data_IF_741323374901
#
_entry.id   IF_741323374901
#
_cell.length_a   1.000
_cell.length_b   1.000
_cell.length_c   1.000
_cell.angle_alpha   90.00
_cell.angle_beta   90.00
_cell.angle_gamma   90.00
#
_symmetry.space_group_name_H-M   'P 1'
#
loop_
_entity.id
_entity.type
_entity.pdbx_description
1 polymer ?
#
# COMPACT_ATOMS: atom_id res chain seq x y z
N UNK A 1 -9.97 23.75 19.24
CA UNK A 1 -10.90 22.27 19.48
C UNK A 1 -9.74 21.29 20.04
N UNK A 2 -10.51 20.63 20.88
CA UNK A 2 -9.89 19.47 21.70
C UNK A 2 -9.11 18.53 21.12
N UNK A 3 -8.28 17.71 21.60
CA UNK A 3 -7.86 16.46 20.92
C UNK A 3 -8.54 15.69 21.27
N UNK A 4 -9.32 15.27 22.04
CA UNK A 4 -10.18 13.93 21.79
C UNK A 4 -11.16 13.48 20.50
N UNK A 5 -10.85 14.32 19.31
CA UNK A 5 -11.70 13.82 17.61
C UNK A 5 -10.70 13.34 17.38
N UNK A 6 -9.24 13.07 17.31
CA UNK A 6 -8.42 12.36 16.28
C UNK A 6 -8.54 10.91 16.52
N UNK A 7 -8.28 10.67 15.42
CA UNK A 7 -8.42 9.03 14.85
C UNK A 7 -9.58 8.25 15.49
N UNK A 8 -10.73 9.11 15.36
CA UNK A 8 -11.87 8.33 15.21
C UNK A 8 -12.72 8.38 13.91
N UNK A 9 -13.57 8.01 13.81
CA UNK A 9 -14.46 7.74 12.39
C UNK A 9 -15.55 9.06 12.65
N UNK A 10 -15.52 9.56 11.25
CA UNK A 10 -16.40 10.98 11.56
C UNK A 10 -17.23 10.75 10.43
N UNK A 11 -18.12 11.59 10.30
CA UNK A 11 -19.33 11.70 9.21
C UNK A 11 -18.99 13.71 8.97
N UNK A 12 -18.44 13.39 7.49
CA UNK A 12 -18.81 15.22 6.92
C UNK A 12 -19.71 15.22 6.43
N UNK A 13 -20.13 17.03 6.86
CA UNK A 13 -21.34 17.15 6.43
C UNK A 13 -21.07 18.70 5.71
N UNK A 14 -21.10 18.04 4.14
CA UNK A 14 -20.28 18.87 3.25
C UNK A 14 -21.75 20.14 3.41
N UNK A 15 -22.76 20.59 3.45
CA UNK A 15 -23.52 21.18 3.70
C UNK A 15 -23.28 22.88 4.78
N UNK A 16 -22.79 22.31 5.72
CA UNK A 16 -22.82 23.06 7.32
C UNK A 16 -20.90 23.07 7.08
N UNK A 17 -20.41 22.51 6.25
CA UNK A 17 -18.47 22.31 6.24
C UNK A 17 -18.23 22.07 7.83
N UNK A 18 -18.51 21.37 8.25
CA UNK A 18 -18.52 20.65 9.70
C UNK A 18 -18.63 18.88 9.50
N UNK A 19 -17.76 18.35 10.74
CA UNK A 19 -17.81 17.01 11.03
C UNK A 19 -18.39 16.70 12.51
N UNK A 20 -18.33 14.98 12.60
CA UNK A 20 -18.61 15.07 13.90
C UNK A 20 -18.14 13.59 13.84
N UNK A 21 -18.27 12.90 14.90
CA UNK A 21 -17.84 11.66 15.74
C UNK A 21 -19.27 10.81 14.54
N UNK A 22 -19.12 9.81 14.06
CA UNK A 22 -19.93 9.05 13.34
C UNK A 22 -21.14 8.31 14.70
N UNK A 23 -20.72 7.92 15.63
CA UNK A 23 -21.30 7.15 17.37
C UNK A 23 -22.04 8.77 17.48
N UNK A 24 -22.11 9.78 17.24
CA UNK A 24 -22.42 10.80 17.64
C UNK A 24 -23.59 11.53 16.62
N UNK A 25 -23.63 11.54 15.04
CA UNK A 25 -24.18 11.84 13.97
C UNK A 25 -25.62 11.24 14.35
N UNK A 26 -26.18 12.03 14.12
CA UNK A 26 -28.27 11.48 13.89
C UNK A 26 -28.48 11.63 12.33
N UNK A 27 -27.37 10.92 11.53
CA UNK A 27 -27.53 11.33 10.09
C UNK A 27 -29.09 10.09 9.45
N UNK A 28 -29.53 10.38 8.64
CA UNK A 28 -30.49 9.79 8.58
C UNK A 28 -30.01 8.44 7.40
N UNK A 29 -30.24 7.26 7.23
CA UNK A 29 -30.21 6.28 6.61
C UNK A 29 -30.00 6.23 5.07
N UNK A 30 -31.23 7.08 4.86
CA UNK A 30 -31.03 7.76 3.65
C UNK A 30 -29.99 8.39 2.92
N UNK A 31 -29.79 9.58 3.95
CA UNK A 31 -28.02 10.05 3.35
C UNK A 31 -27.04 9.43 3.24
N UNK A 32 -26.60 8.21 4.22
CA UNK A 32 -25.79 7.67 4.24
C UNK A 32 -25.71 6.49 3.13
N UNK A 33 -26.66 6.05 2.46
CA UNK A 33 -27.10 5.44 1.58
C UNK A 33 -26.51 5.87 0.40
N UNK A 34 -27.21 7.49 0.06
CA UNK A 34 -26.29 8.44 -1.20
C UNK A 34 -25.18 8.52 -1.17
N UNK A 35 -24.78 8.61 -0.47
CA UNK A 35 -23.15 9.30 -0.20
C UNK A 35 -22.13 7.72 0.04
N UNK A 36 -22.77 6.21 -0.11
CA UNK A 36 -22.24 5.16 0.11
C UNK A 36 -22.58 5.17 -1.79
N UNK A 37 -23.42 5.16 -2.32
CA UNK A 37 -23.99 4.66 -3.81
C UNK A 37 -22.66 5.84 -4.40
N UNK A 38 -22.93 7.15 -4.03
CA UNK A 38 -22.00 8.06 -4.65
C UNK A 38 -20.18 7.66 -4.90
N UNK A 39 -20.12 7.23 -3.67
CA UNK A 39 -18.90 6.57 -2.98
C UNK A 39 -18.41 5.84 -4.30
N UNK A 40 -19.13 4.65 -4.33
CA UNK A 40 -19.53 3.61 -5.08
C UNK A 40 -18.98 3.76 -6.69
N UNK A 41 -19.81 4.62 -7.04
CA UNK A 41 -20.00 5.09 -8.47
C UNK A 41 -18.90 6.16 -8.93
N UNK A 42 -18.12 6.52 -8.08
CA UNK A 42 -16.71 7.21 -7.99
C UNK A 42 -15.42 5.82 -8.68
N UNK A 43 -15.66 5.06 -7.65
CA UNK A 43 -14.09 4.27 -7.92
C UNK A 43 -15.09 3.17 -8.98
N UNK A 44 -16.41 3.03 -9.48
CA UNK A 44 -16.06 2.36 -10.54
C UNK A 44 -16.02 3.28 -12.25
N UNK A 45 -15.85 4.41 -11.72
CA UNK A 45 -15.06 5.69 -13.36
C UNK A 45 -14.04 4.85 -13.21
N UNK A 46 -12.95 4.51 -12.17
CA UNK A 46 -11.55 4.55 -12.56
C UNK A 46 -11.16 3.09 -12.69
N UNK A 47 -11.98 1.88 -12.19
CA UNK A 47 -11.77 0.69 -12.80
C UNK A 47 -13.56 -0.30 -12.40
N UNK A 48 -13.56 -0.59 -13.92
CA UNK A 48 -14.41 -1.47 -13.94
C UNK A 48 -14.68 -2.52 -12.60
N UNK A 49 -16.23 -2.79 -12.69
CA UNK A 49 -16.87 -3.38 -11.64
C UNK A 49 -16.09 -5.14 -11.25
N UNK A 50 -16.48 -5.53 -12.38
CA UNK A 50 -15.41 -7.27 -12.91
C UNK A 50 -13.99 -7.27 -12.63
N UNK A 51 -13.13 -6.50 -12.65
CA UNK A 51 -11.95 -6.70 -11.79
C UNK A 51 -11.86 -6.14 -10.44
N UNK A 52 -12.62 -6.08 -9.52
CA UNK A 52 -12.87 -6.17 -8.44
C UNK A 52 -12.82 -7.04 -7.50
N UNK A 53 -11.59 -7.38 -6.72
CA UNK A 53 -11.93 -8.76 -6.63
C UNK A 53 -12.98 -8.92 -5.34
N UNK A 54 -13.51 -10.15 -5.52
CA UNK A 54 -14.64 -10.42 -4.72
C UNK A 54 -15.84 -9.22 -4.88
N UNK A 55 -15.53 -8.46 -5.69
CA UNK A 55 -16.94 -6.98 -6.01
C UNK A 55 -16.70 -6.15 -4.63
N UNK A 56 -15.19 -5.78 -4.00
CA UNK A 56 -14.76 -5.71 -2.76
C UNK A 56 -15.00 -4.13 -2.84
N UNK A 57 -15.51 -3.31 -4.04
CA UNK A 57 -15.60 -1.58 -4.41
C UNK A 57 -17.12 -1.77 -3.53
N UNK A 58 -17.82 -2.75 -3.32
CA UNK A 58 -18.99 -2.77 -2.50
C UNK A 58 -19.09 -2.47 -1.03
N UNK A 59 -17.73 -3.17 -0.52
CA UNK A 59 -17.43 -2.96 1.00
C UNK A 59 -16.78 -1.51 1.64
N UNK A 60 -16.35 -0.89 0.71
CA UNK A 60 -15.68 0.09 0.91
C UNK A 60 -16.50 1.29 2.33
N UNK A 61 -15.68 2.21 2.72
CA UNK A 61 -16.97 3.01 4.08
C UNK A 61 -16.43 4.13 3.53
N UNK A 62 -17.13 5.41 3.08
CA UNK A 62 -16.88 6.86 3.14
C UNK A 62 -16.80 7.59 3.97
N UNK A 63 -16.81 6.82 5.40
CA UNK A 63 -17.03 7.71 6.19
C UNK A 63 -15.31 7.61 7.14
N UNK A 64 -14.34 8.43 6.83
CA UNK A 64 -12.89 8.64 7.12
C UNK A 64 -12.63 8.57 8.27
N UNK A 65 -11.55 8.43 8.94
CA UNK A 65 -10.85 8.37 10.41
C UNK A 65 -10.29 9.84 10.24
N UNK A 66 -10.08 10.45 11.30
CA UNK A 66 -9.35 12.10 11.17
C UNK A 66 -8.59 11.96 11.77
N UNK A 67 -7.47 12.09 10.95
CA UNK A 67 -6.03 12.82 11.40
C UNK A 67 -5.76 13.99 11.46
N UNK A 68 -5.10 14.26 12.37
CA UNK A 68 -4.00 15.26 12.40
C UNK A 68 -2.87 15.14 11.72
N UNK A 69 -2.15 16.50 12.03
CA UNK A 69 -0.67 16.52 10.91
C UNK A 69 0.19 15.66 11.65
N UNK A 70 0.48 15.94 12.84
CA UNK A 70 1.16 15.04 13.91
C UNK A 70 1.06 13.56 13.49
N UNK A 71 0.49 13.15 13.15
CA UNK A 71 -0.19 11.67 12.92
C UNK A 71 0.25 11.05 11.58
N UNK A 72 0.42 12.29 10.60
CA UNK A 72 0.90 11.98 9.39
C UNK A 72 2.62 12.07 9.88
N UNK A 73 3.08 13.06 10.08
CA UNK A 73 4.21 12.84 10.47
C UNK A 73 5.11 11.88 11.65
N UNK A 74 4.64 11.23 12.04
CA UNK A 74 4.68 9.92 13.05
C UNK A 74 4.68 9.00 12.11
N UNK A 75 3.58 8.61 11.22
CA UNK A 75 3.85 8.02 9.71
C UNK A 75 5.35 7.96 8.96
N UNK A 76 5.31 9.20 8.38
CA UNK A 76 6.47 9.11 7.57
C UNK A 76 7.92 9.45 8.36
N UNK A 77 7.82 9.86 9.47
CA UNK A 77 9.04 9.16 10.15
C UNK A 77 9.55 8.04 10.55
N UNK A 78 7.99 7.23 10.90
CA UNK A 78 8.12 5.46 11.04
C UNK A 78 8.50 4.87 9.64
N UNK A 79 8.00 5.71 8.45
CA UNK A 79 8.05 4.58 7.02
C UNK A 79 9.86 5.06 6.93
N UNK A 80 10.55 5.89 7.43
CA UNK A 80 12.13 6.60 6.83
C UNK A 80 12.91 5.57 7.89
N UNK A 81 12.27 5.33 9.48
CA UNK A 81 13.07 4.99 10.38
C UNK A 81 12.91 3.12 9.82
N UNK A 82 11.69 2.57 9.59
CA UNK A 82 11.77 1.40 8.96
C UNK A 82 12.19 0.74 7.71
N UNK A 83 12.50 1.79 6.62
CA UNK A 83 13.16 1.28 5.87
C UNK A 83 14.76 1.64 5.94
N UNK A 84 15.17 2.08 6.47
CA UNK A 84 16.51 2.22 7.19
C UNK A 84 16.98 0.77 8.08
N UNK A 85 15.99 0.58 8.98
CA UNK A 85 16.37 -0.76 9.99
C UNK A 85 15.93 -2.01 9.07
N UNK A 86 14.86 -2.41 7.67
CA UNK A 86 15.04 -3.19 6.69
C UNK A 86 16.20 -2.88 6.08
N UNK A 87 16.66 -2.32 5.26
CA UNK A 87 17.95 -2.22 4.54
C UNK A 87 19.24 -2.42 5.43
N UNK A 88 19.17 -2.29 6.59
CA UNK A 88 20.42 -2.01 7.46
C UNK A 88 20.65 -4.07 8.41
N UNK A 89 19.68 -4.68 8.20
CA UNK A 89 19.29 -6.37 9.04
C UNK A 89 19.29 -6.69 8.11
N UNK A 90 19.13 -6.45 6.56
CA UNK A 90 19.44 -7.44 5.27
C UNK A 90 20.59 -7.25 4.78
N UNK A 91 21.63 -6.18 4.99
CA UNK A 91 22.67 -5.76 4.25
C UNK A 91 23.71 -6.36 5.61
N UNK A 92 23.67 -6.40 6.85
CA UNK A 92 24.37 -7.22 8.21
C UNK A 92 23.61 -9.28 8.18
N UNK A 93 22.85 -9.38 7.34
CA UNK A 93 21.99 -9.99 7.30
C UNK A 93 23.48 -11.41 7.88
N UNK A 94 24.37 -12.12 7.19
CA UNK A 94 24.98 -12.70 7.30
C UNK A 94 26.30 -12.34 8.01
N UNK A 95 26.50 -11.38 8.04
CA UNK A 95 27.99 -10.82 8.80
C UNK A 95 27.89 -10.41 10.02
N UNK A 96 26.67 -9.95 10.80
CA UNK A 96 26.63 -9.26 12.35
C UNK A 96 26.66 -11.22 12.78
N UNK A 97 27.24 -11.38 13.49
CA UNK A 97 27.78 -12.82 13.94
C UNK A 97 27.77 -12.47 15.30
N UNK A 98 27.53 -11.27 15.89
CA UNK A 98 27.09 -10.78 17.28
C UNK A 98 25.30 -11.38 17.83
N UNK A 99 24.68 -10.17 16.78
CA UNK A 99 23.14 -10.64 16.32
C UNK A 99 22.47 -11.95 16.36
N UNK A 100 23.30 -13.06 15.45
CA UNK A 100 23.26 -14.23 15.09
C UNK A 100 21.77 -14.19 14.15
N UNK A 101 21.37 -13.47 13.51
CA UNK A 101 20.18 -12.56 12.72
C UNK A 101 19.70 -14.41 12.00
N UNK A 102 20.52 -14.89 11.21
CA UNK A 102 19.95 -16.40 10.39
C UNK A 102 19.61 -17.69 11.69
N UNK A 103 20.67 -17.37 12.81
CA UNK A 103 19.99 -18.17 13.70
C UNK A 103 18.31 -18.46 14.49
N UNK A 104 18.07 -16.73 14.46
CA UNK A 104 17.37 -16.55 15.49
C UNK A 104 15.86 -16.68 14.25
N UNK A 105 16.08 -16.50 13.03
CA UNK A 105 14.90 -16.96 11.59
C UNK A 105 15.34 -17.77 10.77
N UNK A 106 15.71 -19.26 11.04
CA UNK A 106 16.06 -20.31 10.77
C UNK A 106 14.96 -20.07 9.32
N UNK A 107 15.64 -20.62 8.06
CA UNK A 107 15.04 -20.76 6.73
C UNK A 107 15.05 -21.84 6.25
N UNK A 108 14.74 -22.68 5.45
CA UNK A 108 15.06 -23.76 4.57
C UNK A 108 16.10 -23.90 3.76
N UNK A 109 16.49 -25.25 3.76
CA UNK A 109 18.44 -24.96 3.31
C UNK A 109 17.96 -24.48 1.80
N UNK A 110 16.88 -24.82 1.06
CA UNK A 110 17.11 -24.15 -0.59
C UNK A 110 16.68 -22.17 -0.38
N UNK A 111 16.35 -22.14 0.48
CA UNK A 111 16.26 -20.72 0.84
C UNK A 111 17.52 -19.70 1.34
N UNK A 112 18.08 -20.36 2.32
CA UNK A 112 19.21 -19.91 2.79
C UNK A 112 20.53 -20.04 1.60
N UNK A 113 20.71 -21.11 0.67
CA UNK A 113 21.65 -21.22 -0.07
C UNK A 113 21.64 -20.31 -1.36
N UNK A 114 20.03 -19.88 -1.47
CA UNK A 114 19.87 -18.50 -2.94
C UNK A 114 20.42 -17.67 -2.43
N UNK A 115 19.80 -17.29 -1.02
CA UNK A 115 19.95 -15.82 -0.24
C UNK A 115 21.57 -15.75 0.37
N UNK A 116 22.31 -16.53 0.71
CA UNK A 116 23.82 -16.58 0.57
C UNK A 116 23.97 -16.20 -1.05
N UNK A 117 23.74 -17.25 -1.89
CA UNK A 117 24.40 -16.76 -3.09
C UNK A 117 24.05 -15.53 -3.42
N UNK A 118 22.82 -14.94 -3.52
CA UNK A 118 22.63 -13.46 -4.26
C UNK A 118 23.65 -12.87 -3.11
N UNK A 119 23.99 -12.50 -1.85
CA UNK A 119 25.01 -11.97 -1.09
C UNK A 119 26.19 -12.18 -1.23
N UNK A 120 26.38 -13.00 -2.11
CA UNK A 120 27.75 -13.38 -3.06
C UNK A 120 27.99 -12.15 -4.24
N UNK A 121 26.76 -12.59 -4.48
CA UNK A 121 26.44 -11.80 -6.21
C UNK A 121 26.90 -10.30 -5.67
N UNK A 122 26.35 -9.60 -4.66
CA UNK A 122 26.52 -8.27 -4.17
C UNK A 122 27.79 -8.39 -3.88
N UNK A 123 28.38 -8.93 -3.14
CA UNK A 123 29.89 -8.80 -2.87
C UNK A 123 30.67 -8.77 -3.91
N UNK A 124 30.63 -9.27 -4.48
CA UNK A 124 30.98 -9.54 -6.44
C UNK A 124 31.25 -8.45 -7.56
N UNK A 125 30.00 -7.36 -6.97
CA UNK A 125 29.39 -6.55 -8.18
C UNK A 125 28.77 -6.66 -8.82
N UNK A 126 28.69 -8.06 -9.04
CA UNK A 126 27.37 -8.61 -9.96
C UNK A 126 26.08 -7.87 -9.99
N UNK A 127 25.86 -7.73 -8.74
CA UNK A 127 24.16 -7.71 -7.99
C UNK A 127 24.38 -5.76 -7.24
N UNK A 128 23.46 -5.35 -7.52
CA UNK A 128 23.29 -4.33 -6.70
C UNK A 128 22.96 -4.00 -5.26
N UNK A 129 23.23 -3.39 -3.89
CA UNK A 129 22.61 -3.68 -2.67
C UNK A 129 21.24 -4.23 -2.70
N UNK A 130 20.69 -4.20 -1.61
CA UNK A 130 19.47 -4.05 -1.48
C UNK A 130 18.70 -2.70 -1.09
N UNK A 131 19.30 -2.37 -0.42
CA UNK A 131 19.38 -0.49 -0.31
C UNK A 131 19.29 1.09 -1.80
N UNK A 132 19.51 -0.30 -3.36
CA UNK A 132 19.72 0.13 -4.09
C UNK A 132 18.58 -0.08 -4.70
N UNK A 133 17.40 -1.31 -4.44
CA UNK A 133 16.86 -1.78 -4.93
C UNK A 133 15.71 -1.73 -4.00
N UNK A 134 15.32 -1.69 -3.18
CA UNK A 134 14.23 -1.75 -2.29
C UNK A 134 12.94 -1.80 -3.23
N UNK A 135 12.38 -3.09 -3.05
CA UNK A 135 10.59 -3.14 -3.04
C UNK A 135 9.49 -3.03 -2.69
N UNK A 136 8.50 -3.33 -2.93
CA UNK A 136 7.73 -2.55 -2.38
C UNK A 136 7.23 -3.55 -0.87
N UNK A 137 7.13 -2.71 0.59
CA UNK A 137 6.34 -3.02 1.48
C UNK A 137 5.92 -2.09 2.69
N UNK A 138 4.56 -3.23 3.29
CA UNK A 138 3.61 -2.83 4.07
C UNK A 138 3.41 -3.17 5.63
N UNK A 139 3.89 -2.27 5.94
CA UNK A 139 3.66 -1.98 7.53
C UNK A 139 2.19 -2.44 8.23
N UNK A 140 1.73 -3.16 8.49
CA UNK A 140 0.41 -3.09 9.49
C UNK A 140 1.58 -2.92 10.91
N UNK A 141 -0.02 -1.83 10.95
CA UNK A 141 -0.01 -0.96 12.52
C UNK A 141 -1.50 -1.25 12.88
N UNK A 142 -1.25 -1.31 14.62
CA UNK A 142 -2.57 -0.96 15.19
C UNK A 142 -2.10 1.02 15.91
N UNK A 143 -3.24 1.21 16.23
CA UNK A 143 -3.22 2.55 17.05
C UNK A 143 -3.43 2.47 18.47
N UNK A 144 -2.44 2.79 19.44
CA UNK A 144 -2.81 2.70 21.00
C UNK A 144 -2.67 4.18 21.84
N UNK A 145 -2.85 4.25 22.86
CA UNK A 145 -2.47 5.12 23.91
C UNK A 145 -0.86 4.75 24.52
N UNK A 146 -0.34 5.61 24.50
CA UNK A 146 1.29 6.09 24.70
C UNK A 146 1.30 6.05 26.16
N UNK A 147 1.73 6.04 27.17
CA UNK A 147 2.37 6.29 28.42
C UNK A 147 1.62 7.46 28.85
N UNK A 148 1.81 8.57 27.94
CA UNK A 148 1.04 9.18 28.26
C UNK A 148 -0.36 10.12 27.45
N UNK A 149 -0.99 9.19 27.24
CA UNK A 149 -2.40 9.09 27.01
C UNK A 149 -2.40 9.65 25.46
N UNK A 150 -1.36 9.87 24.19
CA UNK A 150 -1.56 10.04 23.23
C UNK A 150 -1.02 8.81 22.11
N UNK A 151 -1.95 8.60 21.50
CA UNK A 151 -1.85 7.85 20.13
C UNK A 151 -0.70 7.86 19.38
N UNK A 152 -0.42 6.29 19.56
CA UNK A 152 0.86 6.03 18.78
C UNK A 152 0.74 4.44 17.80
N UNK A 153 1.74 4.84 16.62
CA UNK A 153 1.72 3.31 15.65
C UNK A 153 2.44 2.31 16.23
N UNK A 154 1.77 1.41 16.51
CA UNK A 154 2.46 -0.01 16.53
C UNK A 154 2.25 -1.08 15.59
N UNK A 155 4.12 -1.34 14.98
CA UNK A 155 4.03 -2.58 13.86
C UNK A 155 3.65 -3.49 14.16
N UNK A 156 3.05 -4.38 13.66
CA UNK A 156 2.05 -5.80 14.34
C UNK A 156 2.40 -6.57 13.19
N UNK A 157 3.26 -6.41 11.72
CA UNK A 157 3.68 -6.85 11.17
C UNK A 157 4.30 -6.43 10.18
N UNK A 158 5.31 -6.80 8.93
CA UNK A 158 5.56 -6.17 7.98
C UNK A 158 5.91 -7.09 6.75
N UNK A 159 5.10 -6.74 5.79
CA UNK A 159 4.56 -7.34 4.39
C UNK A 159 5.68 -7.45 3.56
N UNK A 160 6.52 -7.70 3.34
CA UNK A 160 7.63 -7.47 1.79
C UNK A 160 7.39 -8.52 0.62
N UNK A 161 5.93 -9.47 0.71
CA UNK A 161 6.21 -10.48 -0.27
C UNK A 161 5.44 -10.24 -1.32
N UNK A 162 4.38 -9.51 -1.34
CA UNK A 162 3.73 -9.40 -2.58
C UNK A 162 3.00 -8.05 -2.79
N UNK A 163 3.19 -6.92 -3.85
CA UNK A 163 2.86 -5.43 -3.94
C UNK A 163 1.04 -5.12 -3.86
N UNK A 164 0.48 -6.61 -4.78
CA UNK A 164 -0.43 -6.34 -5.10
C UNK A 164 -1.86 -6.97 -4.21
N UNK A 165 -1.24 -6.31 -2.92
CA UNK A 165 -2.46 -6.04 -1.99
C UNK A 165 -2.90 -5.02 -1.61
N UNK A 166 -3.41 -4.17 -2.60
CA UNK A 166 -4.52 -3.10 -2.24
C UNK A 166 -4.29 -1.50 -1.88
N UNK A 167 -3.06 -1.58 -3.15
CA UNK A 167 -2.22 -0.09 -3.34
C UNK A 167 -3.66 0.47 -4.47
N UNK A 168 -4.07 -0.40 -5.33
CA UNK A 168 -4.70 0.46 -6.26
C UNK A 168 -6.60 0.78 -5.31
N UNK A 169 -6.72 -0.24 -4.42
CA UNK A 169 -7.68 -0.09 -3.65
C UNK A 169 -8.22 1.34 -2.91
N UNK A 170 -6.25 1.51 -2.41
CA UNK A 170 -5.95 2.92 -1.71
C UNK A 170 -5.74 4.31 -2.30
N UNK A 171 -5.72 4.06 -3.67
CA UNK A 171 -5.25 5.70 -4.42
C UNK A 171 -6.84 5.80 -4.96
N UNK A 172 -7.64 4.43 -5.29
CA UNK A 172 -9.10 4.93 -5.68
C UNK A 172 -10.13 5.09 -4.72
N UNK A 173 -10.14 4.45 -3.57
CA UNK A 173 -10.42 5.00 -2.65
C UNK A 173 -10.30 6.40 -1.76
N UNK A 174 -8.96 6.44 -1.94
CA UNK A 174 -8.67 7.92 -1.73
C UNK A 174 -8.64 9.13 -2.19
N UNK A 175 -9.28 8.71 -3.89
CA UNK A 175 -8.93 9.29 -4.90
C UNK A 175 -11.49 9.86 -4.59
N UNK A 176 -11.81 8.60 -4.67
CA UNK A 176 -13.72 8.90 -4.18
C UNK A 176 -13.48 9.72 -2.87
N UNK A 177 -12.76 9.54 -1.86
CA UNK A 177 -12.77 10.75 -0.72
C UNK A 177 -12.64 11.58 -0.70
N UNK A 178 -11.61 12.56 -1.27
CA UNK A 178 -11.53 13.16 -2.21
C UNK A 178 -12.55 14.22 -3.17
N UNK A 179 -13.18 13.46 -3.72
CA UNK A 179 -14.36 13.74 -4.43
C UNK A 179 -15.20 14.46 -3.29
N UNK A 180 -15.38 13.35 -2.33
CA UNK A 180 -16.56 14.10 -1.53
C UNK A 180 -16.14 15.26 -0.59
N UNK A 181 -14.55 15.01 -0.01
CA UNK A 181 -13.96 16.46 0.78
C UNK A 181 -14.24 17.61 0.18
N UNK A 182 -13.04 17.53 -0.97
CA UNK A 182 -12.45 18.68 -1.95
C UNK A 182 -13.95 19.73 -2.62
N UNK A 183 -14.68 19.05 -2.89
CA UNK A 183 -15.90 19.80 -3.12
C UNK A 183 -16.46 20.38 -2.58
N UNK A 184 -16.10 19.78 -0.98
CA UNK A 184 -17.03 20.43 -0.32
C UNK A 184 -16.43 21.37 1.27
N UNK A 185 -15.73 20.99 1.64
CA UNK A 185 -14.53 21.41 2.78
C UNK A 185 -13.18 22.74 2.88
N UNK A 186 -12.78 23.45 3.52
CA UNK A 186 -11.54 24.07 3.44
C UNK A 186 -11.37 23.45 4.60
N UNK A 187 -11.10 22.82 5.20
CA UNK A 187 -10.82 22.07 6.69
C UNK A 187 -10.20 20.73 6.51
N UNK A 188 -10.81 20.38 6.06
CA UNK A 188 -10.69 18.90 6.05
C UNK A 188 -9.57 18.58 4.45
N UNK A 189 -8.80 17.75 4.24
CA UNK A 189 -8.13 17.08 2.90
C UNK A 189 -7.59 15.74 2.85
N UNK A 190 -7.55 15.13 1.42
CA UNK A 190 -6.86 13.79 1.75
C UNK A 190 -6.15 13.55 2.67
N UNK A 191 -5.92 11.91 3.25
CA UNK A 191 -4.33 11.31 3.68
C UNK A 191 -3.40 11.52 2.95
N UNK A 192 -3.70 11.66 1.76
CA UNK A 192 -2.78 11.20 0.64
C UNK A 192 -3.26 11.80 -0.59
N UNK A 193 -2.10 11.74 -1.64
CA UNK A 193 -2.10 11.94 -2.67
C UNK A 193 -2.12 10.74 -3.94
N UNK A 194 -2.98 10.70 -4.34
CA UNK A 194 -3.88 9.43 -4.86
C UNK A 194 -2.65 8.95 -6.36
N UNK A 195 -2.44 10.03 -7.18
CA UNK A 195 -1.27 10.04 -7.77
C UNK A 195 0.35 9.50 -7.46
N UNK A 196 0.12 10.04 -6.32
CA UNK A 196 1.55 9.44 -5.54
C UNK A 196 1.75 8.10 -5.18
N UNK A 197 0.48 7.61 -4.92
CA UNK A 197 0.56 5.88 -5.13
C UNK A 197 0.97 5.19 -6.70
N UNK A 198 0.36 5.63 -7.42
CA UNK A 198 0.42 5.27 -8.51
C UNK A 198 1.66 5.26 -9.26
N UNK A 199 2.37 6.68 -9.25
CA UNK A 199 3.65 6.83 -9.85
C UNK A 199 4.60 6.33 -8.46
N UNK A 200 4.70 5.69 -7.90
CA UNK A 200 5.40 4.99 -7.01
C UNK A 200 5.42 3.59 -7.57
N UNK A 201 4.65 3.07 -7.65
CA UNK A 201 4.45 1.79 -8.55
C UNK A 201 4.62 1.98 -10.13
N UNK A 202 4.54 3.00 -10.86
CA UNK A 202 4.57 3.40 -12.09
C UNK A 202 6.55 3.10 -12.02
N UNK A 203 7.20 3.42 -10.95
CA UNK A 203 8.48 3.80 -11.35
C UNK A 203 9.12 2.73 -11.29
N UNK A 204 8.74 1.02 -10.80
CA UNK A 204 9.23 0.04 -10.59
C UNK A 204 9.94 -0.46 -12.06
N UNK A 205 8.97 -0.11 -13.00
CA UNK A 205 9.41 -0.64 -14.52
C UNK A 205 9.37 0.37 -15.28
N UNK A 206 9.84 0.03 -16.61
CA UNK A 206 9.87 0.88 -18.39
C UNK A 206 8.57 0.60 -18.91
N UNK A 207 7.78 1.76 -18.89
CA UNK A 207 6.85 2.00 -19.66
C UNK A 207 7.11 1.26 -20.92
N UNK A 208 8.47 1.40 -21.76
CA UNK A 208 8.48 0.85 -23.36
C UNK A 208 8.94 -0.29 -23.41
N UNK A 209 8.91 -0.84 -22.66
CA UNK A 209 9.22 -2.50 -22.66
C UNK A 209 7.97 -3.40 -22.26
N UNK A 210 8.38 -4.69 -23.27
CA UNK A 210 6.56 -5.69 -22.61
C UNK A 210 6.67 -5.84 -21.00
N UNK A 211 5.62 -5.77 -20.68
CA UNK A 211 4.98 -5.64 -19.21
C UNK A 211 4.89 -7.31 -18.81
N UNK A 212 5.64 -7.93 -18.38
CA UNK A 212 5.50 -9.43 -18.11
C UNK A 212 5.16 -9.67 -16.21
N UNK A 213 3.22 -9.60 -15.75
CA UNK A 213 2.93 -10.05 -14.41
C UNK A 213 3.01 -11.58 -14.49
N UNK A 214 4.21 -11.80 -13.53
CA UNK A 214 4.35 -13.06 -13.01
C UNK A 214 3.14 -13.45 -11.83
N UNK A 215 2.09 -14.44 -12.30
CA UNK A 215 0.91 -14.76 -11.07
C UNK A 215 1.17 -16.34 -10.90
N UNK A 216 1.65 -16.59 -9.66
CA UNK A 216 1.22 -18.26 -9.27
C UNK A 216 -0.13 -18.15 -8.70
N UNK A 217 -0.11 -19.30 -7.77
CA UNK A 217 -1.26 -19.60 -7.03
C UNK A 217 -2.01 -18.10 -6.21
N UNK A 218 -1.51 -17.18 -5.90
CA UNK A 218 -2.11 -16.09 -5.03
C UNK A 218 -2.67 -15.51 -6.05
N UNK A 219 -3.90 -14.91 -5.72
CA UNK A 219 -4.96 -14.22 -6.60
C UNK A 219 -4.67 -12.52 -6.80
N UNK A 220 -4.19 -12.30 -6.00
CA UNK A 220 -4.09 -10.71 -5.67
C UNK A 220 -5.04 -9.83 -5.55
N UNK A 221 -5.74 -8.89 -4.97
CA UNK A 221 -6.74 -8.16 -4.45
C UNK A 221 -6.72 -7.06 -5.77
N UNK A 222 -5.77 -6.35 -6.55
CA UNK A 222 -5.88 -5.26 -7.39
C UNK A 222 -4.35 -5.92 -8.60
N UNK A 223 -3.99 -6.46 -8.30
CA UNK A 223 -3.06 -7.08 -9.45
C UNK A 223 -3.98 -6.93 -10.85
N UNK A 224 -5.28 -7.67 -10.97
CA UNK A 224 -5.72 -6.93 -12.64
C UNK A 224 -6.46 -5.46 -12.55
N UNK A 225 -6.25 -5.21 -11.47
CA UNK A 225 -7.01 -3.44 -11.53
C UNK A 225 -5.75 -3.15 -11.83
N UNK A 226 -4.50 -3.28 -11.34
CA UNK A 226 -2.82 -2.32 -11.80
C UNK A 226 -3.00 -2.61 -13.35
N UNK A 227 -2.99 -3.95 -13.92
CA UNK A 227 -3.00 -4.01 -15.16
C UNK A 227 -4.03 -3.28 -16.07
N UNK A 228 -5.36 -2.92 -15.91
CA UNK A 228 -6.31 -2.15 -16.25
C UNK A 228 -5.61 -0.66 -16.10
N UNK A 229 -5.15 -0.29 -15.31
CA UNK A 229 -4.31 1.05 -15.30
C UNK A 229 -3.22 1.21 -15.57
N UNK A 230 -2.03 0.37 -15.87
CA UNK A 230 -1.33 0.34 -16.85
C UNK A 230 -1.88 0.08 -18.79
N UNK A 231 -2.94 -0.51 -19.07
CA UNK A 231 -3.29 0.20 -20.37
C UNK A 231 -3.91 0.86 -20.47
N UNK A 232 -4.54 1.75 -19.54
CA UNK A 232 -4.97 3.12 -19.26
C UNK A 232 -3.83 4.21 -19.46
N UNK A 233 -2.83 4.10 -18.56
CA UNK A 233 -2.12 5.34 -18.33
C UNK A 233 -1.09 5.25 -19.68
N UNK A 234 -0.50 4.04 -19.77
CA UNK A 234 0.52 3.64 -21.30
C UNK A 234 0.06 3.43 -22.29
N UNK A 235 -1.58 2.53 -22.71
CA UNK A 235 -1.72 1.91 -23.85
C UNK A 235 -0.82 0.74 -23.93
N UNK A 236 -0.39 0.39 -22.94
CA UNK A 236 0.35 -0.82 -22.99
C UNK A 236 -0.83 -2.13 -22.37
N UNK A 237 -0.70 -3.15 -23.06
CA UNK A 237 -1.69 -4.62 -22.20
C UNK A 237 -0.28 -5.27 -21.58
N UNK A 238 -0.54 -5.58 -20.47
CA UNK A 238 0.82 -6.31 -19.62
C UNK A 238 0.28 -8.29 -19.77
N UNK A 239 1.18 -8.85 -19.88
CA UNK A 239 1.10 -10.38 -20.19
C UNK A 239 1.23 -10.71 -18.99
N UNK A 240 0.52 -11.98 -18.65
CA UNK A 240 -0.05 -12.47 -17.93
C UNK A 240 0.29 -13.98 -17.78
N UNK A 241 1.98 -14.24 -17.02
CA UNK A 241 2.79 -15.48 -17.14
C UNK A 241 2.38 -16.38 -16.01
N UNK A 242 2.63 -17.10 -16.01
CA UNK A 242 2.93 -18.54 -14.67
C UNK A 242 4.15 -18.92 -14.54
N UNK A 243 5.04 -19.47 -13.73
CA UNK A 243 5.89 -20.08 -13.34
C UNK A 243 6.44 -20.94 -14.33
N UNK A 244 5.30 -21.85 -14.73
CA UNK A 244 5.51 -22.98 -15.71
C UNK A 244 5.47 -22.66 -16.94
N UNK A 245 5.51 -21.12 -17.12
CA UNK A 245 5.23 -21.04 -18.92
C UNK A 245 7.13 -20.14 -18.53
N UNK A 246 7.97 -19.83 -17.75
CA UNK A 246 9.22 -19.88 -17.88
C UNK A 246 10.22 -20.86 -18.36
N UNK A 247 11.42 -20.22 -18.89
CA UNK A 247 12.15 -21.41 -19.90
C UNK A 247 13.19 -20.36 -19.58
N UNK A 248 14.51 -21.63 -19.12
CA UNK A 248 15.89 -21.23 -19.40
C UNK A 248 16.54 -21.72 -20.46
N UNK A 249 17.10 -20.76 -20.99
CA UNK A 249 17.44 -20.70 -22.43
C UNK A 249 18.70 -20.62 -22.49
N UNK A 250 19.69 -21.24 -23.40
CA UNK A 250 20.89 -20.79 -23.71
C UNK A 250 21.06 -20.05 -24.12
N UNK A 251 22.41 -18.83 -23.32
CA UNK A 251 22.22 -17.20 -24.41
C UNK A 251 23.16 -17.80 -26.06
N UNK A 252 22.28 -17.06 -26.44
CA UNK A 252 23.63 -17.00 -27.82
C UNK A 252 24.58 -16.35 -27.40
N UNK A 253 25.98 -16.96 -27.79
CA UNK A 253 27.07 -16.39 -26.97
C UNK A 253 27.52 -15.24 -28.25
#
# INVERSE_FOLDING_TARGET
MGSSQRLTQIYYNASLSSFEPVTSSSTDAKTLSEEHFHFQEVLLQHCPEHLWHNGSCTAGCPRPILLGRHHQKQLHDLHEALTIAIAGVLDCWWTDKDSRLWERMPLEKDEEDLLTWLNEQVATGNLPKFSQRVGSWRPNFLVEDNDHAEKTYKITEINARYSFSGFLHESYGQNAMNSLIQEKSALLSGATDPETIMNGLFEHFDPRKPLHLLKGAEKGIDLHMFADAVKSRFGMKPCFITPESLRILPDDK
#
